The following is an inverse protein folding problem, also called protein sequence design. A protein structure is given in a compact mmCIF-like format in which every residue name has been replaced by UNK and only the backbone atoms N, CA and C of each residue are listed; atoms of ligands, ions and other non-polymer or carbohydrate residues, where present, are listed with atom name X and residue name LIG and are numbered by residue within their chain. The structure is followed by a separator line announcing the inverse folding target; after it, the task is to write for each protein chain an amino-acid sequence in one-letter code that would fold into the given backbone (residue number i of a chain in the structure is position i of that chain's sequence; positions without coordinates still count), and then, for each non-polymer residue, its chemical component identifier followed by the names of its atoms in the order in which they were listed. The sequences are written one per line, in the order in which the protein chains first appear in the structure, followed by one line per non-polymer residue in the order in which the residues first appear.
data_IF_993019494181
#
_entry.id   IF_993019494181
#
_cell.length_a   1.000
_cell.length_b   1.000
_cell.length_c   1.000
_cell.angle_alpha   90.00
_cell.angle_beta   90.00
_cell.angle_gamma   90.00
#
_symmetry.space_group_name_H-M   'P 1'
#
loop_
_entity.id
_entity.type
_entity.pdbx_description
1 polymer ?
#
# COMPACT_ATOMS: atom_id res chain seq x y z
N UNK A 1 12.47 25.30 0.05
CA UNK A 1 12.06 24.21 0.84
C UNK A 1 10.81 24.76 2.22
N UNK A 2 10.24 23.57 2.47
CA UNK A 2 8.90 23.69 4.01
C UNK A 2 7.61 24.49 3.12
N UNK A 3 6.60 24.43 2.40
CA UNK A 3 5.63 23.83 1.95
C UNK A 3 4.75 23.32 1.85
N UNK A 4 5.64 22.15 2.41
CA UNK A 4 5.15 20.62 2.12
C UNK A 4 4.82 20.21 3.36
N UNK A 5 4.77 19.95 4.65
CA UNK A 5 4.73 19.70 5.82
C UNK A 5 2.97 20.00 5.97
N UNK A 6 2.73 21.50 5.69
CA UNK A 6 1.18 22.36 5.77
C UNK A 6 0.26 21.22 5.01
N UNK A 7 0.19 21.03 3.86
CA UNK A 7 -0.42 20.10 2.63
C UNK A 7 -0.66 18.89 3.77
N UNK A 8 0.06 17.88 3.96
CA UNK A 8 -0.41 17.17 4.98
C UNK A 8 -0.45 17.29 6.42
N UNK A 9 -0.68 18.01 6.88
CA UNK A 9 -1.69 17.90 7.75
C UNK A 9 -3.17 18.94 7.61
N UNK A 10 -3.01 19.34 6.43
CA UNK A 10 -4.71 19.58 5.23
C UNK A 10 -5.15 18.61 5.11
N UNK A 11 -4.01 17.41 4.56
CA UNK A 11 -4.96 15.89 4.11
C UNK A 11 -5.42 15.23 5.32
N UNK A 12 -4.48 15.49 6.38
CA UNK A 12 -5.06 15.20 7.82
C UNK A 12 -6.25 15.30 8.53
N UNK A 13 -6.78 17.19 7.89
CA UNK A 13 -7.65 17.50 8.70
C UNK A 13 -8.99 17.54 7.39
N UNK A 14 -8.86 16.91 6.49
CA UNK A 14 -9.69 16.54 5.02
C UNK A 14 -10.20 15.37 5.30
N UNK A 15 -9.26 14.08 5.43
CA UNK A 15 -9.62 13.17 5.80
C UNK A 15 -10.16 12.42 6.79
N UNK A 16 -9.57 13.19 8.23
CA UNK A 16 -10.35 13.21 9.61
C UNK A 16 -11.67 13.71 9.12
N UNK A 17 -12.22 14.82 8.60
CA UNK A 17 -13.91 15.13 8.13
C UNK A 17 -15.12 13.73 7.84
N UNK A 18 -14.15 13.23 6.86
CA UNK A 18 -14.85 12.30 5.77
C UNK A 18 -14.74 10.93 6.95
N UNK A 19 -14.61 10.56 7.92
CA UNK A 19 -14.57 9.64 8.83
C UNK A 19 -16.12 10.22 9.96
N UNK A 20 -16.57 11.62 10.10
CA UNK A 20 -17.96 11.38 10.65
C UNK A 20 -19.07 11.53 9.53
N UNK A 21 -19.35 10.61 8.05
CA UNK A 21 -20.08 10.64 7.38
C UNK A 21 -20.51 9.60 7.01
N UNK A 22 -19.58 7.91 7.31
CA UNK A 22 -19.98 7.01 7.04
C UNK A 22 -20.88 6.16 7.82
N UNK A 23 -22.11 6.68 8.61
CA UNK A 23 -22.69 5.73 8.94
C UNK A 23 -24.21 5.34 8.63
N UNK A 24 -24.65 4.95 7.61
CA UNK A 24 -26.24 4.27 7.08
C UNK A 24 -25.84 3.64 5.98
N UNK A 25 -26.16 2.70 5.59
CA UNK A 25 -26.81 2.04 4.51
C UNK A 25 -27.48 0.42 5.10
N UNK A 26 -28.72 0.67 5.04
CA UNK A 26 -29.68 -0.70 5.17
C UNK A 26 -29.12 -1.88 4.37
N UNK A 27 -28.98 -3.44 4.93
CA UNK A 27 -28.96 -4.39 3.90
C UNK A 27 -30.26 -4.71 3.81
N UNK A 28 -30.88 -5.25 2.66
CA UNK A 28 -32.56 -5.94 2.58
C UNK A 28 -31.95 -6.98 1.79
N UNK A 29 -32.66 -8.03 2.48
CA UNK A 29 -32.75 -9.41 1.88
C UNK A 29 -34.04 -9.71 1.31
N UNK A 30 -34.31 -10.52 -0.07
CA UNK A 30 -35.28 -11.13 -0.55
C UNK A 30 -34.65 -12.59 -0.67
N UNK A 31 -35.51 -13.55 -0.47
CA UNK A 31 -35.38 -14.80 -1.10
C UNK A 31 -36.97 -14.67 -2.24
N UNK A 32 -36.95 -15.18 -3.23
CA UNK A 32 -37.43 -16.79 -3.71
C UNK A 32 -37.29 -17.11 -5.35
N UNK A 33 -37.37 -18.38 -5.44
CA UNK A 33 -37.08 -18.93 -6.74
C UNK A 33 -38.26 -18.33 -8.33
N UNK A 34 -37.38 -18.79 -9.33
CA UNK A 34 -37.98 -20.23 -9.99
C UNK A 34 -37.25 -20.81 -11.57
N UNK A 35 -36.61 -22.08 -11.13
CA UNK A 35 -36.29 -22.72 -12.75
C UNK A 35 -37.28 -22.64 -13.37
N UNK A 36 -36.93 -22.37 -15.02
CA UNK A 36 -37.34 -22.55 -16.42
C UNK A 36 -36.01 -23.15 -17.36
N UNK A 37 -36.27 -23.82 -17.71
CA UNK A 37 -35.10 -24.46 -18.95
C UNK A 37 -35.92 -24.19 -20.29
N UNK A 38 -35.11 -23.65 -21.13
CA UNK A 38 -35.24 -23.04 -22.22
C UNK A 38 -34.21 -23.51 -23.17
N UNK A 39 -33.91 -23.93 -24.39
CA UNK A 39 -33.10 -24.67 -25.05
C UNK A 39 -32.73 -23.45 -25.89
N UNK A 40 -31.11 -23.27 -26.19
CA UNK A 40 -29.92 -22.37 -27.08
C UNK A 40 -30.04 -22.19 -28.17
N UNK A 41 -30.20 -21.44 -29.16
CA UNK A 41 -29.87 -21.29 -30.44
C UNK A 41 -28.55 -20.50 -30.27
N UNK A 42 -27.75 -21.04 -31.44
CA UNK A 42 -26.15 -19.72 -31.70
C UNK A 42 -25.72 -18.80 -30.45
N UNK A 43 -24.10 -19.10 -30.16
CA UNK A 43 -23.32 -18.68 -29.93
C UNK A 43 -23.00 -17.49 -30.57
N UNK A 44 -23.96 -15.98 -30.29
CA UNK A 44 -23.25 -14.82 -30.49
C UNK A 44 -22.49 -14.76 -29.65
N UNK A 45 -21.02 -14.30 -30.11
CA UNK A 45 -20.24 -14.22 -28.77
C UNK A 45 -20.45 -12.58 -28.67
N UNK A 46 -20.90 -12.38 -27.56
CA UNK A 46 -21.17 -11.02 -26.72
C UNK A 46 -19.63 -10.61 -26.14
N UNK A 47 -18.64 -9.76 -27.12
CA UNK A 47 -17.77 -9.16 -26.75
C UNK A 47 -17.44 -8.16 -25.27
N UNK A 48 -18.86 -8.43 -25.15
CA UNK A 48 -18.77 -7.51 -23.40
C UNK A 48 -17.84 -7.35 -22.65
N UNK A 49 -17.18 -8.40 -22.40
CA UNK A 49 -15.69 -8.73 -21.81
C UNK A 49 -14.30 -8.05 -22.00
N UNK A 50 -14.33 -7.44 -23.48
CA UNK A 50 -13.76 -7.25 -23.92
C UNK A 50 -12.96 -6.22 -22.97
N UNK A 51 -12.33 -5.84 -22.09
CA UNK A 51 -11.57 -4.78 -20.99
C UNK A 51 -11.55 -3.92 -22.18
N UNK A 52 -12.33 -2.66 -21.90
CA UNK A 52 -12.29 -1.37 -22.56
C UNK A 52 -10.83 -0.72 -21.74
N UNK A 53 -10.38 -0.73 -22.82
CA UNK A 53 -8.97 0.13 -22.43
C UNK A 53 -8.22 -0.08 -21.58
N UNK A 54 -7.70 -1.33 -21.84
CA UNK A 54 -6.18 -1.62 -21.74
C UNK A 54 -5.43 -1.07 -21.99
N UNK A 55 -4.84 -1.06 -23.59
CA UNK A 55 -3.89 0.00 -24.33
C UNK A 55 -4.17 1.43 -23.88
N UNK A 56 -5.73 2.01 -23.75
CA UNK A 56 -5.85 3.17 -23.78
C UNK A 56 -5.72 3.62 -22.37
N UNK A 57 -5.51 3.32 -21.14
CA UNK A 57 -4.94 3.39 -19.91
C UNK A 57 -3.47 3.28 -19.47
N UNK A 58 -2.56 2.35 -20.63
CA UNK A 58 -1.61 2.20 -20.61
C UNK A 58 -0.51 3.45 -21.58
N UNK A 59 -1.45 3.70 -22.29
CA UNK A 59 -0.69 5.32 -22.98
C UNK A 59 -1.09 6.76 -22.30
N UNK A 60 -2.61 6.69 -21.57
CA UNK A 60 -2.20 7.37 -20.77
C UNK A 60 -1.70 7.81 -19.54
N UNK A 61 -0.98 6.25 -18.78
CA UNK A 61 -0.15 6.53 -18.16
C UNK A 61 1.50 6.64 -18.02
N UNK A 62 1.59 6.30 -19.63
CA UNK A 62 2.74 7.20 -20.36
C UNK A 62 3.14 8.48 -20.48
N UNK A 63 1.90 9.30 -20.94
CA UNK A 63 1.52 10.46 -20.88
C UNK A 63 1.62 11.49 -20.03
N UNK A 64 1.24 10.75 -18.43
CA UNK A 64 1.05 11.14 -16.91
C UNK A 64 3.04 11.04 -17.23
N UNK A 65 3.41 9.79 -17.19
CA UNK A 65 4.85 9.83 -16.79
C UNK A 65 5.76 11.20 -17.63
N UNK A 66 5.70 11.01 -19.13
CA UNK A 66 6.17 11.78 -20.01
C UNK A 66 6.48 13.29 -19.51
N UNK A 67 4.78 13.73 -18.75
CA UNK A 67 4.21 15.10 -18.32
C UNK A 67 5.19 15.07 -17.02
N UNK A 68 5.32 14.76 -15.72
CA UNK A 68 5.79 14.58 -14.83
C UNK A 68 7.74 14.50 -14.86
N UNK A 69 8.16 14.16 -15.79
CA UNK A 69 9.25 13.86 -15.91
C UNK A 69 9.71 14.91 -15.99
N UNK A 70 9.44 15.69 -17.43
CA UNK A 70 9.76 17.03 -17.76
C UNK A 70 10.00 18.36 -17.33
N UNK A 71 8.97 18.33 -16.57
CA UNK A 71 8.88 19.72 -15.43
C UNK A 71 9.65 19.92 -14.36
N UNK A 72 9.93 20.89 -13.52
CA UNK A 72 10.68 21.90 -12.55
C UNK A 72 10.04 20.84 -11.77
N UNK A 73 10.74 21.03 -10.16
CA UNK A 73 10.42 20.20 -9.18
C UNK A 73 9.70 21.23 -8.44
N UNK A 74 8.99 22.16 -8.83
CA UNK A 74 8.07 22.99 -8.32
C UNK A 74 7.05 22.53 -8.19
N UNK A 75 6.60 22.81 -7.10
CA UNK A 75 4.72 22.26 -6.48
C UNK A 75 3.64 22.61 -7.84
N UNK A 76 3.46 24.04 -7.78
CA UNK A 76 2.88 24.51 -8.48
C UNK A 76 2.70 24.12 -10.27
N UNK A 77 3.77 23.81 -10.58
CA UNK A 77 4.17 23.52 -12.07
C UNK A 77 3.73 21.76 -11.94
N UNK A 78 4.10 20.78 -11.25
CA UNK A 78 3.86 19.82 -10.89
C UNK A 78 2.20 19.26 -10.85
N UNK A 79 1.91 20.33 -10.23
CA UNK A 79 0.34 19.95 -9.38
C UNK A 79 -1.02 20.24 -10.74
N UNK A 80 -0.13 21.41 -10.86
CA UNK A 80 -1.46 22.39 -12.38
C UNK A 80 -0.88 21.54 -13.81
N UNK A 81 0.11 20.73 -13.96
CA UNK A 81 0.10 20.31 -15.01
C UNK A 81 -0.60 18.59 -14.81
N UNK A 82 -1.00 17.94 -13.87
CA UNK A 82 -1.56 16.65 -13.42
C UNK A 82 -3.20 17.39 -13.10
N UNK A 83 -3.14 18.33 -12.68
CA UNK A 83 -5.01 19.18 -13.13
C UNK A 83 -5.42 19.23 -14.22
N UNK A 84 -4.02 19.26 -15.24
CA UNK A 84 -4.44 19.40 -17.07
C UNK A 84 -4.81 18.43 -16.91
N UNK A 85 -4.24 17.66 -16.92
CA UNK A 85 -4.26 15.84 -17.24
C UNK A 85 -5.43 15.06 -16.84
N UNK A 86 -5.97 15.51 -15.56
CA UNK A 86 -7.38 15.48 -15.44
C UNK A 86 -8.48 16.13 -15.79
N UNK A 87 -8.56 17.11 -16.11
CA UNK A 87 -8.93 18.08 -16.50
C UNK A 87 -10.26 17.74 -17.35
N UNK A 88 -10.27 17.40 -18.54
CA UNK A 88 -11.00 16.57 -19.74
C UNK A 88 -11.48 15.30 -19.81
N UNK A 89 -11.10 14.60 -18.50
CA UNK A 89 -11.47 13.47 -18.28
C UNK A 89 -12.77 13.60 -17.13
N UNK A 90 -13.91 12.76 -17.98
CA UNK A 90 -15.24 12.25 -17.41
C UNK A 90 -14.95 11.58 -15.94
N UNK A 91 -14.17 10.64 -15.56
CA UNK A 91 -14.04 9.97 -14.64
C UNK A 91 -12.36 10.22 -14.24
N UNK A 92 -12.75 10.25 -12.75
CA UNK A 92 -10.88 10.41 -12.35
C UNK A 92 -10.04 8.86 -12.95
N UNK A 93 -9.21 8.79 -14.01
CA UNK A 93 -8.14 7.56 -14.63
C UNK A 93 -7.24 7.13 -13.31
N UNK A 94 -8.29 6.48 -12.58
CA UNK A 94 -7.25 5.52 -11.24
C UNK A 94 -6.27 4.78 -11.94
N UNK A 95 -6.92 3.67 -12.87
CA UNK A 95 -5.91 2.58 -13.19
C UNK A 95 -4.78 3.54 -14.13
N UNK A 96 -4.97 4.47 -15.07
CA UNK A 96 -3.66 5.05 -15.44
C UNK A 96 -2.74 5.84 -14.78
N UNK A 97 -3.44 6.59 -13.42
CA UNK A 97 -2.32 6.83 -12.30
C UNK A 97 -1.51 5.73 -11.67
N UNK A 98 -2.55 4.41 -11.44
CA UNK A 98 -1.59 3.29 -11.04
C UNK A 98 -0.62 2.35 -11.52
N UNK A 99 -0.97 2.85 -12.96
CA UNK A 99 -0.11 2.07 -13.52
C UNK A 99 1.24 3.14 -14.24
N UNK A 100 1.04 4.91 -13.99
CA UNK A 100 1.78 5.35 -13.98
C UNK A 100 3.18 5.25 -12.66
N UNK A 101 2.35 4.82 -11.31
CA UNK A 101 2.88 4.57 -10.32
C UNK A 101 4.14 3.98 -10.69
N UNK A 102 3.47 2.54 -10.77
CA UNK A 102 3.78 1.62 -11.57
C UNK A 102 5.24 1.64 -12.27
N UNK A 103 5.14 2.93 -13.41
CA UNK A 103 5.99 2.70 -14.33
C UNK A 103 7.50 3.73 -13.34
N UNK A 104 7.15 4.90 -13.05
CA UNK A 104 8.22 5.50 -12.02
C UNK A 104 8.71 5.19 -11.08
N UNK A 105 8.07 3.86 -10.11
CA UNK A 105 8.80 3.23 -9.47
C UNK A 105 9.74 2.05 -10.57
N UNK A 106 9.34 1.58 -11.55
CA UNK A 106 10.12 0.63 -12.08
C UNK A 106 11.72 1.46 -12.70
N UNK A 107 11.42 2.95 -13.01
CA UNK A 107 12.35 3.74 -13.49
C UNK A 107 12.94 4.21 -12.00
N UNK A 108 12.56 4.16 -11.28
CA UNK A 108 13.36 4.40 -9.62
C UNK A 108 13.19 5.95 -9.37
N UNK A 109 12.53 6.62 -9.96
CA UNK A 109 12.17 8.01 -10.12
C UNK A 109 11.38 8.66 -8.61
N UNK A 110 12.10 7.75 -7.42
CA UNK A 110 11.23 8.54 -6.31
C UNK A 110 10.34 10.01 -5.85
N UNK A 111 11.49 10.84 -6.30
CA UNK A 111 10.53 12.06 -6.21
C UNK A 111 9.64 12.61 -6.84
N UNK A 112 9.42 11.60 -7.98
CA UNK A 112 7.93 11.98 -9.27
C UNK A 112 6.71 11.30 -8.37
N UNK A 113 7.12 9.52 -7.65
CA UNK A 113 6.40 9.15 -7.39
C UNK A 113 5.82 9.73 -5.85
N UNK A 114 7.20 10.54 -5.17
CA UNK A 114 6.14 11.33 -4.01
C UNK A 114 5.40 12.18 -4.68
N UNK A 115 5.50 13.31 -5.56
CA UNK A 115 4.67 14.50 -6.08
C UNK A 115 3.65 14.02 -6.34
N UNK A 116 3.11 12.88 -7.20
CA UNK A 116 2.48 12.19 -7.70
C UNK A 116 1.46 11.66 -7.24
N UNK A 117 1.71 10.99 -5.74
CA UNK A 117 1.06 10.08 -4.72
C UNK A 117 0.47 11.24 -3.70
N UNK A 118 1.36 12.37 -3.75
CA UNK A 118 0.88 13.59 -2.81
C UNK A 118 -0.58 14.06 -3.46
N UNK A 119 -0.14 14.63 -4.92
CA UNK A 119 -0.78 15.04 -5.37
C UNK A 119 -2.40 14.05 -5.70
N UNK A 120 -2.73 12.80 -5.51
CA UNK A 120 -3.08 12.33 -5.97
C UNK A 120 -4.36 12.10 -4.67
N UNK A 121 -3.49 11.63 -3.38
CA UNK A 121 -4.13 12.07 -2.27
C UNK A 121 -4.90 13.36 -1.91
N UNK A 122 -4.29 14.18 -2.25
CA UNK A 122 -4.67 15.80 -1.96
C UNK A 122 -6.25 15.94 -2.68
N UNK A 123 -6.42 15.17 -3.41
CA UNK A 123 -7.54 14.84 -4.25
C UNK A 123 -8.76 14.00 -3.50
N UNK A 124 -8.56 13.22 -3.15
CA UNK A 124 -9.10 12.42 -2.27
C UNK A 124 -9.12 11.23 -2.90
N UNK A 125 -7.92 11.06 -3.72
CA UNK A 125 -7.83 10.17 -4.78
C UNK A 125 -6.82 8.82 -4.25
N UNK A 126 -7.67 7.72 -5.06
CA UNK A 126 -6.30 6.65 -4.47
C UNK A 126 -5.93 6.59 -3.05
N UNK A 127 -6.58 7.08 -2.01
CA UNK A 127 -6.29 6.39 -0.61
C UNK A 127 -6.51 4.94 -0.40
N UNK A 128 -5.61 4.52 -1.22
CA UNK A 128 -5.86 2.68 -1.07
C UNK A 128 -4.69 2.43 -0.54
N UNK A 129 -4.52 1.30 0.46
CA UNK A 129 -2.93 0.68 1.03
C UNK A 129 -1.85 0.39 0.12
N UNK A 130 -2.36 -0.19 -1.50
CA UNK A 130 -0.90 0.07 -2.37
C UNK A 130 -0.43 1.49 -2.92
N UNK A 131 -1.29 2.90 -2.23
CA UNK A 131 -0.93 4.16 -2.88
C UNK A 131 -0.13 4.63 -2.08
N UNK A 132 -0.61 4.30 -0.24
CA UNK A 132 0.61 4.24 0.75
C UNK A 132 1.56 3.82 1.04
N UNK A 133 1.52 2.62 0.14
CA UNK A 133 2.82 1.25 0.42
C UNK A 133 3.70 1.98 -1.02
N UNK A 134 3.42 2.54 -1.79
CA UNK A 134 3.91 2.87 -2.98
C UNK A 134 4.85 4.18 -2.57
N UNK A 135 4.13 5.27 -1.48
CA UNK A 135 4.55 6.15 -1.28
C UNK A 135 5.63 6.49 0.00
N UNK A 136 5.20 5.66 1.11
CA UNK A 136 6.12 4.77 1.93
C UNK A 136 7.83 4.57 1.61
N UNK A 137 7.29 3.74 0.57
CA UNK A 137 8.66 3.06 -0.18
C UNK A 137 9.67 4.19 -1.04
N UNK A 138 8.71 4.98 -1.49
CA UNK A 138 9.77 6.18 -2.34
C UNK A 138 10.36 7.10 -1.09
N UNK A 139 9.49 7.56 0.05
CA UNK A 139 10.07 8.45 1.06
C UNK A 139 11.00 7.70 1.90
N UNK A 140 11.41 6.19 1.56
CA UNK A 140 12.32 5.37 2.57
C UNK A 140 13.44 5.41 1.42
N UNK A 141 13.67 5.31 -0.02
CA UNK A 141 14.41 5.76 -1.31
C UNK A 141 14.81 7.07 -1.16
N UNK A 142 14.04 8.21 -1.05
CA UNK A 142 14.41 9.41 -0.90
C UNK A 142 15.28 9.79 0.36
N UNK A 143 15.09 8.91 1.83
CA UNK A 143 15.76 9.22 2.62
C UNK A 143 14.94 10.61 3.60
N UNK A 144 13.42 10.63 3.32
CA UNK A 144 12.57 11.71 3.64
C UNK A 144 11.78 11.09 5.00
N UNK A 145 12.78 10.70 6.46
CA UNK A 145 12.09 10.07 7.63
C UNK A 145 10.69 10.93 7.83
N UNK A 146 11.22 12.04 8.05
CA UNK A 146 10.11 12.92 8.97
C UNK A 146 8.42 12.73 8.39
N UNK A 147 8.57 13.02 6.73
CA UNK A 147 7.76 12.48 6.33
C UNK A 147 6.78 11.28 6.40
N UNK A 148 7.56 10.36 6.36
CA UNK A 148 7.51 9.17 6.88
C UNK A 148 6.60 8.75 8.47
N UNK A 149 7.00 9.35 8.74
CA UNK A 149 6.25 9.37 10.50
C UNK A 149 5.14 9.66 10.56
N UNK A 150 5.06 11.35 9.92
CA UNK A 150 4.08 11.95 9.05
C UNK A 150 2.59 11.45 8.90
N UNK A 151 3.13 10.31 7.84
CA UNK A 151 2.08 9.35 7.23
C UNK A 151 2.03 8.15 8.05
N UNK A 152 2.62 7.77 8.67
CA UNK A 152 2.21 6.70 9.66
C UNK A 152 1.85 6.56 10.52
N UNK A 153 1.60 7.87 11.02
CA UNK A 153 0.72 8.41 12.37
C UNK A 153 -0.66 8.54 11.65
N UNK A 154 -0.58 9.26 10.51
CA UNK A 154 -2.19 9.65 9.95
C UNK A 154 -2.44 8.07 9.46
N UNK A 155 -1.86 7.09 9.04
CA UNK A 155 -2.18 5.57 8.75
C UNK A 155 -3.00 5.14 9.82
N UNK A 156 -2.55 4.91 11.13
CA UNK A 156 -2.73 4.35 12.13
C UNK A 156 -4.07 5.17 13.16
N UNK A 157 -4.18 6.30 12.83
CA UNK A 157 -5.17 7.13 12.92
C UNK A 157 -6.04 6.90 12.32
N UNK A 158 -6.24 6.70 10.80
CA UNK A 158 -7.49 6.92 10.33
C UNK A 158 -7.92 5.94 9.59
N UNK A 159 -7.05 4.72 10.09
CA UNK A 159 -7.30 3.33 9.26
C UNK A 159 -6.66 2.25 10.25
N UNK A 160 -7.05 2.16 11.57
CA UNK A 160 -6.49 1.51 12.76
C UNK A 160 -7.23 0.31 12.72
N UNK A 161 -8.21 0.06 12.51
CA UNK A 161 -9.30 -1.46 12.14
C UNK A 161 -8.31 -2.05 11.17
N UNK A 162 -7.79 -1.98 9.76
CA UNK A 162 -7.75 -2.43 8.75
C UNK A 162 -6.42 -1.78 8.06
N UNK A 163 -5.42 -1.67 8.76
CA UNK A 163 -3.96 -1.82 8.49
C UNK A 163 -2.95 -2.97 7.68
N UNK A 164 -3.14 -3.47 6.31
CA UNK A 164 -2.09 -4.68 5.89
C UNK A 164 -0.58 -5.20 6.95
N UNK A 165 -0.73 -6.35 6.97
CA UNK A 165 0.59 -6.81 7.00
C UNK A 165 1.42 -6.45 6.53
N UNK A 166 1.33 -5.81 4.91
CA UNK A 166 2.65 -5.42 4.41
C UNK A 166 2.52 -4.26 4.49
N UNK A 167 1.98 -3.43 5.14
CA UNK A 167 2.16 -2.07 5.62
C UNK A 167 3.18 -2.12 6.81
N UNK A 168 2.42 -2.75 7.82
CA UNK A 168 3.48 -3.15 8.39
C UNK A 168 5.39 -3.71 8.11
N UNK A 169 4.99 -4.48 7.76
CA UNK A 169 6.38 -4.86 7.11
C UNK A 169 7.02 -3.84 6.13
N UNK A 170 6.30 -2.97 5.56
CA UNK A 170 7.15 -1.81 5.02
C UNK A 170 7.22 -0.87 5.84
N UNK A 171 6.95 -0.18 6.59
CA UNK A 171 7.45 0.66 7.47
C UNK A 171 8.65 0.17 8.37
N UNK A 172 8.88 -1.31 9.09
CA UNK A 172 9.40 -2.08 9.92
C UNK A 172 10.95 -2.20 9.35
N UNK A 173 10.71 -2.66 7.47
CA UNK A 173 11.79 -2.74 6.34
C UNK A 173 12.44 -1.20 6.54
N UNK A 174 11.58 0.24 6.59
CA UNK A 174 12.05 1.47 6.15
C UNK A 174 12.97 1.96 7.74
N UNK A 175 12.51 1.47 8.99
CA UNK A 175 13.31 1.85 10.14
C UNK A 175 14.41 0.93 10.27
N UNK A 176 14.40 0.02 9.79
CA UNK A 176 15.67 -1.01 9.67
C UNK A 176 16.74 -0.22 8.89
N UNK A 177 16.61 -0.16 7.69
CA UNK A 177 16.91 0.31 6.47
C UNK A 177 17.67 1.74 7.19
N UNK A 178 17.04 2.68 8.36
CA UNK A 178 17.35 3.71 8.50
C UNK A 178 18.11 3.41 10.29
N UNK A 179 18.45 2.35 10.99
CA UNK A 179 19.06 1.80 11.98
C UNK A 179 17.85 2.34 12.87
N UNK A 180 16.92 2.37 12.74
CA UNK A 180 16.21 2.77 14.07
C UNK A 180 15.42 1.61 14.88
N UNK A 181 15.94 1.11 15.77
CA UNK A 181 15.56 -0.07 16.26
C UNK A 181 14.46 0.21 17.16
N UNK A 182 14.43 1.45 17.88
CA UNK A 182 13.22 1.52 19.14
C UNK A 182 11.78 1.86 17.93
N UNK A 183 12.33 2.47 16.65
CA UNK A 183 10.92 2.67 16.32
C UNK A 183 10.42 1.11 15.24
N UNK A 184 11.11 0.45 15.53
CA UNK A 184 10.65 -1.31 15.20
C UNK A 184 9.89 -1.86 16.11
N UNK A 185 10.47 -1.34 17.36
CA UNK A 185 9.50 -2.24 18.58
C UNK A 185 8.35 -1.58 18.86
N UNK A 186 8.41 0.02 18.58
CA UNK A 186 6.95 0.99 18.68
C UNK A 186 6.13 0.03 17.66
N UNK A 187 6.33 -0.05 16.18
CA UNK A 187 5.79 -0.59 15.47
C UNK A 187 5.19 -1.88 15.52
N UNK A 188 6.16 -2.81 16.11
CA UNK A 188 5.47 -4.16 16.40
C UNK A 188 4.80 -4.29 17.58
N UNK A 189 4.52 -3.58 18.58
CA UNK A 189 4.00 -3.75 19.25
C UNK A 189 2.80 -3.14 19.15
N UNK A 190 2.76 -2.11 18.26
CA UNK A 190 1.20 -2.03 17.24
C UNK A 190 0.64 -3.10 16.64
N UNK A 191 1.52 -3.73 15.85
CA UNK A 191 1.30 -4.66 15.48
C UNK A 191 0.77 -5.77 15.71
N UNK A 192 1.30 -5.81 17.09
CA UNK A 192 0.72 -7.17 18.16
C UNK A 192 -0.38 -6.78 18.58
N UNK A 193 -0.76 -5.53 19.22
CA UNK A 193 -1.66 -5.30 19.63
C UNK A 193 -3.20 -5.16 18.90
N UNK A 194 -3.24 -4.53 17.55
CA UNK A 194 -3.95 -4.73 16.71
C UNK A 194 -4.23 -6.52 16.18
N UNK A 195 -3.75 -7.07 16.65
CA UNK A 195 -3.76 -8.81 16.33
C UNK A 195 -3.51 -9.34 14.85
N UNK A 196 -2.30 -8.05 14.21
CA UNK A 196 -1.74 -8.56 13.13
C UNK A 196 -0.56 -9.51 12.60
N UNK A 197 -0.56 -10.55 12.39
CA UNK A 197 0.25 -11.66 12.62
C UNK A 197 1.58 -11.24 11.76
N UNK A 198 2.68 -11.25 12.34
CA UNK A 198 4.27 -10.57 11.65
C UNK A 198 4.25 -11.82 10.16
N UNK A 199 5.29 -11.71 9.31
CA UNK A 199 6.07 -12.81 8.43
C UNK A 199 7.14 -12.81 9.05
N UNK A 200 8.12 -13.81 8.43
CA UNK A 200 8.83 -14.18 8.91
C UNK A 200 10.37 -13.10 8.96
N UNK A 201 10.12 -12.39 7.76
CA UNK A 201 11.48 -10.75 7.59
C UNK A 201 10.64 -10.01 8.59
N UNK A 202 9.54 -10.09 8.84
CA UNK A 202 9.23 -8.95 9.87
C UNK A 202 9.80 -9.44 11.58
N UNK A 203 9.40 -10.50 11.70
CA UNK A 203 9.66 -11.66 12.93
C UNK A 203 11.43 -11.81 13.00
N UNK A 204 12.68 -11.27 12.13
CA UNK A 204 14.13 -11.26 11.66
C UNK A 204 13.82 -10.13 12.29
N UNK A 205 13.59 -8.80 12.03
CA UNK A 205 13.98 -7.73 11.94
C UNK A 205 13.74 -7.30 13.22
N UNK A 206 12.56 -7.25 13.77
CA UNK A 206 12.10 -7.21 15.11
C UNK A 206 13.22 -7.94 16.76
N UNK A 207 13.47 -8.99 16.31
CA UNK A 207 14.46 -9.81 16.74
C UNK A 207 15.94 -9.43 16.74
N UNK A 208 16.35 -8.41 15.73
CA UNK A 208 17.83 -8.24 15.45
C UNK A 208 17.41 -7.01 16.57
N UNK A 209 16.06 -6.08 16.48
CA UNK A 209 16.17 -4.78 16.92
C UNK A 209 16.24 -5.14 18.82
N UNK A 210 15.63 -6.44 19.43
CA UNK A 210 15.76 -6.51 20.34
C UNK A 210 17.46 -6.92 20.73
N UNK A 211 17.66 -7.49 20.01
CA UNK A 211 19.26 -7.69 20.18
C UNK A 211 20.14 -6.58 19.96
N UNK A 212 19.64 -5.78 19.65
CA UNK A 212 20.60 -4.30 19.36
C UNK A 212 20.11 -3.19 20.94
N UNK A 213 18.88 -3.60 21.12
CA UNK A 213 18.51 -2.87 22.61
C UNK A 213 18.53 -3.84 23.22
N UNK A 214 19.70 -4.85 23.34
CA UNK A 214 19.87 -5.74 24.86
C UNK A 214 19.14 -6.93 25.50
N UNK A 215 18.02 -7.20 24.76
CA UNK A 215 16.84 -7.57 25.13
C UNK A 215 16.75 -9.08 24.47
N UNK A 216 18.00 -9.78 24.50
CA UNK A 216 18.17 -11.39 23.46
C UNK A 216 16.70 -12.29 24.20
N UNK A 217 16.67 -12.49 25.81
CA UNK A 217 15.61 -12.76 26.15
C UNK A 217 14.21 -13.03 25.04
N UNK A 218 13.63 -11.34 24.68
CA UNK A 218 12.19 -11.28 24.17
C UNK A 218 12.85 -11.85 22.84
N UNK A 219 13.98 -11.20 22.06
CA UNK A 219 14.33 -12.21 20.76
C UNK A 219 14.07 -13.78 20.87
N UNK A 220 14.44 -14.33 22.08
CA UNK A 220 13.84 -15.90 22.43
C UNK A 220 12.72 -15.85 22.46
N UNK A 221 11.68 -15.18 23.00
CA UNK A 221 10.39 -15.38 23.30
C UNK A 221 9.71 -15.03 21.86
N UNK A 222 9.74 -14.24 21.20
CA UNK A 222 9.56 -14.06 19.76
C UNK A 222 9.31 -14.99 18.78
N UNK A 223 10.81 -15.67 18.84
CA UNK A 223 11.32 -16.29 17.91
C UNK A 223 10.12 -18.01 17.77
N UNK A 224 10.21 -18.07 19.30
CA UNK A 224 9.10 -19.12 19.74
C UNK A 224 7.66 -18.83 19.28
N UNK A 225 7.47 -18.13 19.85
CA UNK A 225 5.70 -17.36 19.88
C UNK A 225 5.75 -17.31 18.30
N UNK A 226 6.39 -16.96 17.62
CA UNK A 226 6.05 -16.97 15.56
C UNK A 226 6.57 -17.89 14.96
N UNK A 227 7.38 -18.97 15.44
CA UNK A 227 8.10 -20.48 14.69
C UNK A 227 7.04 -21.07 14.05
N UNK A 228 6.56 -21.17 12.73
CA UNK A 228 6.58 -22.46 11.88
C UNK A 228 6.85 -23.45 12.17
N UNK A 229 5.90 -24.36 13.14
CA UNK A 229 5.90 -25.45 12.77
C UNK A 229 6.15 -26.34 11.66
N UNK A 230 5.71 -26.10 10.74
CA UNK A 230 6.11 -26.45 9.08
C UNK A 230 6.19 -25.56 7.75
N UNK A 231 6.86 -25.80 6.97
CA UNK A 231 6.84 -25.58 5.91
C UNK A 231 6.76 -26.23 4.73
N UNK A 232 6.46 -25.63 4.03
CA UNK A 232 5.92 -26.68 2.55
C UNK A 232 6.96 -26.40 1.39
N UNK A 233 7.35 -27.78 0.85
CA UNK A 233 8.48 -27.69 -0.16
C UNK A 233 7.24 -28.54 -1.21
N UNK A 234 8.19 -27.60 -2.39
CA UNK A 234 7.76 -28.58 -3.94
C UNK A 234 8.56 -29.55 -4.19
N UNK A 235 8.09 -30.94 -4.39
CA UNK A 235 9.19 -31.86 -4.64
C UNK A 235 8.37 -32.74 -5.90
N UNK A 236 8.93 -33.04 -7.20
CA UNK A 236 8.19 -33.44 -7.89
C UNK A 236 6.38 -32.75 -8.84
N UNK A 237 6.44 -31.37 -8.56
CA UNK A 237 4.82 -30.90 -8.68
C UNK A 237 4.20 -30.72 -7.80
N UNK A 238 4.58 -31.64 -6.85
CA UNK A 238 4.01 -31.70 -5.38
C UNK A 238 4.33 -31.17 -4.78
N UNK A 239 3.14 -30.40 -3.81
CA UNK A 239 2.98 -29.98 -2.33
C UNK A 239 3.40 -30.82 -1.20
N UNK A 240 4.47 -30.59 -0.93
CA UNK A 240 5.13 -31.82 0.50
C UNK A 240 5.36 -30.92 1.80
N UNK A 241 4.63 -30.96 2.93
CA UNK A 241 3.96 -30.89 4.49
C UNK A 241 5.75 -30.99 5.11
N UNK A 242 6.43 -30.58 5.14
CA UNK A 242 7.72 -31.00 6.28
C UNK A 242 8.26 -30.02 7.21
N UNK A 243 8.24 -30.35 8.79
CA UNK A 243 8.59 -29.93 9.76
C UNK A 243 9.56 -28.89 9.78
N UNK A 244 9.55 -27.93 10.16
CA UNK A 244 10.08 -26.54 10.04
C UNK A 244 11.75 -27.18 11.00
N UNK A 245 12.91 -27.25 10.48
CA UNK A 245 13.93 -28.21 10.92
C UNK A 245 14.14 -27.46 12.76
N UNK A 246 14.37 -28.33 13.64
CA UNK A 246 14.96 -27.89 14.42
C UNK A 246 16.77 -26.92 14.88
N UNK A 247 17.53 -27.54 13.45
CA UNK A 247 18.69 -27.14 13.73
C UNK A 247 19.48 -25.64 13.22
N UNK A 248 19.51 -24.57 13.62
CA UNK A 248 20.38 -23.54 13.44
C UNK A 248 20.05 -22.21 14.72
N UNK A 249 20.29 -22.68 15.97
CA UNK A 249 20.71 -21.87 17.01
C UNK A 249 21.96 -21.22 16.87
#
# INVERSE_FOLDING_TARGET
MDNLRGDLFLLHRFLSKQHNNQSKLPCILSHDKSLQIVKKPGKKEHHLWKNRDSAGSGQKALHLVRIVSNLPNEKEAIYGALDKWTAWETEFPVIAAAKALSILRRRKQWLRIIQVSKWLLSKGQMLTMGTYDTLLLAFDMDGRLDETEIIWNMILQTHSRSISKRLFSRIISLYEHHHMPEKILEVFTDMEELGVRPDDDTVYRVGRAFEISGQSHKKKMLMKKYRKRWRYLYFNGERVRVPADEESL
#
